data_IF_153985780640
#
_entry.id   IF_153985780640
#
_cell.length_a   1.000
_cell.length_b   1.000
_cell.length_c   1.000
_cell.angle_alpha   90.00
_cell.angle_beta   90.00
_cell.angle_gamma   90.00
#
_symmetry.space_group_name_H-M   'P 1'
#
loop_
_entity.id
_entity.type
_entity.pdbx_description
1 polymer ?
#
# COMPACT_ATOMS: atom_id res chain seq x y z
N UNK A 1 9.26 -6.24 28.14
CA UNK A 1 9.69 -5.45 26.44
C UNK A 1 10.11 -6.72 25.71
N UNK A 2 9.72 -6.86 24.44
CA UNK A 2 10.51 -7.98 23.77
C UNK A 2 11.56 -6.61 22.72
N UNK A 3 12.67 -7.07 23.17
CA UNK A 3 13.76 -5.98 22.55
C UNK A 3 12.93 -6.18 20.89
N UNK A 4 13.21 -5.22 20.24
CA UNK A 4 13.22 -4.71 18.57
C UNK A 4 13.81 -5.79 18.09
N UNK A 5 13.69 -6.87 16.99
CA UNK A 5 14.44 -7.52 16.49
C UNK A 5 15.22 -6.52 15.30
N UNK A 6 16.44 -6.41 15.85
CA UNK A 6 16.94 -5.79 14.52
C UNK A 6 17.89 -6.61 13.18
N UNK A 7 17.39 -6.59 12.46
CA UNK A 7 17.97 -7.29 11.27
C UNK A 7 18.89 -6.34 10.88
N UNK A 8 20.20 -6.68 11.32
CA UNK A 8 21.33 -5.69 10.79
C UNK A 8 22.37 -6.02 9.94
N UNK A 9 21.93 -7.13 8.81
CA UNK A 9 22.24 -7.06 7.36
C UNK A 9 21.14 -7.24 6.67
N UNK A 10 20.41 -6.28 6.16
CA UNK A 10 19.19 -6.59 4.78
C UNK A 10 20.43 -7.47 3.52
N UNK A 11 21.21 -7.90 3.34
CA UNK A 11 22.43 -8.29 2.51
C UNK A 11 22.29 -7.15 0.93
N UNK A 12 21.71 -5.78 1.04
CA UNK A 12 21.48 -4.90 0.27
C UNK A 12 22.88 -4.06 0.23
N UNK A 13 23.28 -3.70 -1.61
CA UNK A 13 24.54 -2.89 -1.69
C UNK A 13 24.30 -1.64 -1.57
N UNK A 14 22.68 -1.14 -1.82
CA UNK A 14 21.88 0.14 -1.54
C UNK A 14 21.05 0.27 -0.86
N UNK A 15 20.21 1.59 -0.96
CA UNK A 15 19.02 2.23 -0.41
C UNK A 15 18.10 1.39 -0.07
N UNK A 16 17.38 0.85 1.08
CA UNK A 16 16.00 0.02 0.88
C UNK A 16 14.90 0.97 0.99
N UNK A 17 14.22 0.94 -0.21
CA UNK A 17 13.02 1.87 -0.18
C UNK A 17 11.97 0.68 0.51
N UNK A 18 11.58 -0.12 0.37
CA UNK A 18 10.61 -0.85 1.26
C UNK A 18 10.87 -2.30 1.77
N UNK A 19 10.09 -2.67 2.70
CA UNK A 19 10.23 -3.78 3.56
C UNK A 19 8.47 -4.01 4.27
N UNK A 20 8.65 -5.19 3.24
CA UNK A 20 6.77 -5.85 3.41
C UNK A 20 7.41 -7.25 4.34
N UNK A 21 6.45 -7.52 5.19
CA UNK A 21 6.12 -8.97 6.07
C UNK A 21 4.91 -9.29 4.98
N UNK A 22 5.01 -10.51 4.97
CA UNK A 22 3.59 -11.47 4.40
C UNK A 22 2.67 -11.11 5.60
N UNK A 23 1.09 -11.69 5.79
CA UNK A 23 0.26 -11.85 6.58
C UNK A 23 0.38 -12.80 7.46
N UNK A 24 1.90 -13.62 7.42
CA UNK A 24 1.42 -14.71 8.86
C UNK A 24 3.01 -14.17 9.66
N UNK A 25 3.69 -13.03 8.88
CA UNK A 25 4.44 -12.99 9.76
C UNK A 25 6.24 -13.68 9.40
N UNK A 26 6.11 -14.69 8.69
CA UNK A 26 7.26 -15.51 8.70
C UNK A 26 8.11 -14.70 7.35
N UNK A 27 7.61 -14.46 6.61
CA UNK A 27 8.50 -13.99 5.47
C UNK A 27 8.47 -12.31 5.42
N UNK A 28 9.35 -12.26 5.06
CA UNK A 28 9.81 -10.52 4.47
C UNK A 28 10.51 -10.42 3.25
N UNK A 29 9.52 -9.36 2.69
CA UNK A 29 10.38 -8.79 1.43
C UNK A 29 10.86 -7.61 1.94
N UNK A 30 12.24 -7.57 1.03
CA UNK A 30 12.66 -6.71 1.28
C UNK A 30 13.01 -5.67 -0.54
N UNK A 31 12.89 -4.22 -0.66
CA UNK A 31 13.71 -3.78 -2.18
C UNK A 31 14.55 -2.70 -1.64
N UNK A 32 15.34 -2.65 -2.99
CA UNK A 32 16.61 -1.72 -2.65
C UNK A 32 16.88 -1.04 -4.28
N UNK A 33 17.47 0.35 -4.40
CA UNK A 33 17.94 0.74 -4.99
C UNK A 33 19.03 -0.52 -6.27
N UNK A 34 19.51 -1.59 -5.57
CA UNK A 34 19.95 -2.48 -6.78
C UNK A 34 19.48 -3.43 -7.29
N UNK A 35 18.40 -2.71 -7.50
CA UNK A 35 17.42 -3.52 -8.54
C UNK A 35 16.75 -4.70 -8.02
N UNK A 36 17.26 -5.48 -6.73
CA UNK A 36 16.62 -6.36 -6.73
C UNK A 36 15.63 -6.61 -5.48
N UNK A 37 14.86 -7.46 -5.38
CA UNK A 37 13.87 -7.80 -4.25
C UNK A 37 14.90 -9.00 -3.43
N UNK A 38 14.85 -8.83 -2.12
CA UNK A 38 15.63 -9.87 -1.53
C UNK A 38 14.10 -10.76 -0.07
N UNK A 39 13.98 -12.21 -0.36
CA UNK A 39 12.87 -12.81 0.35
C UNK A 39 13.64 -13.43 1.43
N UNK A 40 13.51 -13.08 2.58
CA UNK A 40 14.13 -13.42 3.89
C UNK A 40 12.73 -14.25 5.06
N UNK A 41 12.82 -15.50 5.02
CA UNK A 41 12.08 -16.38 6.04
C UNK A 41 12.80 -15.97 7.62
N UNK A 42 11.69 -15.59 8.21
CA UNK A 42 11.66 -15.23 9.88
C UNK A 42 11.28 -16.60 10.48
N UNK A 43 12.07 -16.76 11.41
CA UNK A 43 11.71 -18.20 12.27
C UNK A 43 12.55 -17.22 13.70
N UNK A 44 11.21 -17.32 14.91
CA UNK A 44 11.55 -15.99 15.54
C UNK A 44 12.87 -15.22 15.52
N UNK A 45 14.18 -14.96 16.22
CA UNK A 45 14.69 -14.65 16.36
C UNK A 45 16.25 -14.12 15.15
N UNK A 46 16.32 -15.64 14.51
CA UNK A 46 16.85 -16.01 13.38
C UNK A 46 15.77 -15.32 11.87
N UNK A 47 17.27 -14.88 10.86
CA UNK A 47 16.48 -14.30 9.72
C UNK A 47 17.44 -15.29 8.94
N UNK A 48 16.67 -16.03 7.81
CA UNK A 48 17.63 -16.68 6.76
C UNK A 48 17.27 -16.20 5.00
N UNK A 49 18.02 -15.68 4.06
CA UNK A 49 18.01 -14.97 3.14
C UNK A 49 17.27 -16.30 2.16
N UNK A 50 16.14 -16.87 1.62
CA UNK A 50 15.64 -17.42 0.78
C UNK A 50 16.26 -17.00 -0.86
N UNK A 51 16.38 -16.27 -1.41
CA UNK A 51 15.63 -15.86 -2.75
C UNK A 51 16.17 -14.55 -2.41
N UNK A 52 17.20 -13.83 -3.99
CA UNK A 52 17.18 -12.91 -4.38
C UNK A 52 16.40 -12.93 -5.85
N UNK A 53 15.68 -12.29 -5.96
CA UNK A 53 14.60 -11.81 -7.10
C UNK A 53 15.05 -10.89 -7.70
N UNK A 54 15.98 -10.92 -8.85
CA UNK A 54 16.86 -10.44 -10.27
C UNK A 54 15.34 -10.48 -11.40
N UNK A 55 15.10 -9.10 -12.05
CA UNK A 55 14.15 -8.94 -12.95
C UNK A 55 14.21 -7.14 -13.77
N UNK A 56 13.92 -6.08 -12.37
CA UNK A 56 13.51 -4.70 -12.73
C UNK A 56 15.05 -4.46 -13.40
N UNK A 57 14.76 -3.06 -14.06
CA UNK A 57 16.69 -2.58 -14.93
C UNK A 57 16.55 -1.37 -13.83
N UNK A 58 15.77 -0.87 -13.00
CA UNK A 58 15.92 0.25 -12.01
C UNK A 58 15.64 0.08 -10.30
N UNK A 59 15.44 1.31 -9.75
CA UNK A 59 15.24 0.91 -8.27
C UNK A 59 13.76 -0.01 -7.86
N UNK A 60 13.83 -0.16 -7.31
CA UNK A 60 12.03 -0.79 -6.72
C UNK A 60 12.10 -0.45 -5.40
N UNK A 61 10.72 0.72 -6.03
CA UNK A 61 9.97 1.60 -4.61
C UNK A 61 9.24 0.98 -3.85
N UNK A 62 8.30 -0.18 -3.72
CA UNK A 62 7.60 -0.86 -3.50
C UNK A 62 7.29 -2.25 -3.72
N UNK A 63 6.99 -2.67 -2.59
CA UNK A 63 6.71 -4.12 -2.66
C UNK A 63 5.00 -4.53 -1.78
N UNK A 64 4.42 -5.09 -2.10
CA UNK A 64 3.23 -5.58 -2.02
C UNK A 64 2.67 -6.99 -2.06
N UNK A 65 2.62 -7.75 -0.48
CA UNK A 65 1.95 -9.26 -0.56
C UNK A 65 0.54 -8.92 -1.23
N UNK A 66 0.43 -10.48 -1.73
CA UNK A 66 -1.10 -10.53 -1.65
C UNK A 66 -1.33 -11.63 -0.57
N UNK A 67 -3.11 -11.19 -0.65
CA UNK A 67 -3.22 -12.46 0.46
C UNK A 67 -3.48 -13.77 0.11
N UNK A 68 -3.20 -14.54 1.43
CA UNK A 68 -2.39 -15.93 0.98
C UNK A 68 -3.76 -16.66 0.22
N UNK A 69 -4.85 -16.62 0.43
CA UNK A 69 -6.12 -16.90 -0.43
C UNK A 69 -5.98 -17.71 -1.96
N UNK A 70 -4.85 -16.26 -2.46
CA UNK A 70 -4.35 -16.61 -4.04
C UNK A 70 -3.00 -17.35 -4.17
N UNK A 71 -2.29 -17.75 -2.81
CA UNK A 71 -1.14 -18.22 -2.96
C UNK A 71 -0.23 -17.16 -2.55
N UNK A 72 1.26 -17.89 -2.10
CA UNK A 72 2.13 -16.36 -1.91
C UNK A 72 2.78 -15.51 -3.30
N UNK A 73 1.99 -14.62 -2.99
CA UNK A 73 2.39 -14.18 -4.33
C UNK A 73 2.96 -12.34 -3.37
N UNK A 74 3.74 -12.33 -4.32
CA UNK A 74 4.64 -10.77 -4.57
C UNK A 74 4.26 -9.92 -5.59
N UNK A 75 3.89 -8.84 -5.28
CA UNK A 75 4.18 -7.72 -6.51
C UNK A 75 5.17 -6.18 -6.23
N UNK A 76 6.12 -6.00 -7.38
CA UNK A 76 7.04 -5.12 -7.01
C UNK A 76 6.93 -4.26 -7.68
N UNK A 77 7.18 -2.66 -7.52
CA UNK A 77 7.23 -1.62 -8.53
C UNK A 77 8.45 -0.67 -8.39
N UNK A 78 8.12 -0.64 -9.99
CA UNK A 78 10.17 0.06 -9.78
C UNK A 78 10.20 1.27 -10.96
N UNK A 79 11.51 1.83 -10.98
CA UNK A 79 11.73 3.19 -11.61
C UNK A 79 11.83 2.65 -13.08
N UNK A 80 11.79 1.72 -13.60
CA UNK A 80 11.50 1.04 -14.96
C UNK A 80 10.36 1.05 -15.60
N UNK A 81 9.36 2.14 -14.90
CA UNK A 81 8.31 1.88 -15.46
C UNK A 81 7.45 0.29 -15.39
N UNK A 82 7.88 -0.77 -14.75
CA UNK A 82 7.57 -2.05 -15.28
C UNK A 82 6.83 -2.52 -13.28
N UNK A 83 5.86 -3.04 -13.46
CA UNK A 83 5.06 -3.75 -12.12
C UNK A 83 5.57 -5.63 -12.58
N UNK A 84 6.05 -6.00 -11.43
CA UNK A 84 6.48 -7.43 -11.98
C UNK A 84 5.86 -8.54 -10.96
N UNK A 85 5.39 -9.47 -11.11
CA UNK A 85 4.44 -10.49 -10.03
C UNK A 85 5.02 -11.82 -9.76
N UNK A 86 5.88 -11.99 -8.91
CA UNK A 86 5.78 -13.31 -8.90
C UNK A 86 5.46 -13.89 -7.91
N UNK A 87 5.40 -15.12 -8.12
CA UNK A 87 4.78 -16.00 -7.32
C UNK A 87 5.63 -17.77 -6.92
N UNK A 88 5.39 -18.02 -5.38
CA UNK A 88 6.56 -18.98 -5.21
C UNK A 88 5.82 -20.37 -5.59
N UNK A 89 6.27 -21.12 -6.28
CA UNK A 89 6.02 -22.60 -6.31
C UNK A 89 7.09 -23.59 -5.56
N UNK A 90 5.85 -24.07 -5.22
CA UNK A 90 6.53 -25.69 -4.44
C UNK A 90 6.64 -26.83 -5.07
N UNK A 91 7.82 -27.24 -5.90
CA UNK A 91 8.58 -28.13 -6.58
C UNK A 91 7.81 -29.43 -5.73
N UNK A 92 6.43 -29.87 -6.43
CA UNK A 92 6.47 -30.85 -6.05
C UNK A 92 6.70 -32.22 -6.79
N UNK A 93 8.17 -32.21 -6.34
CA UNK A 93 9.10 -34.10 -6.68
C UNK A 93 9.12 -34.40 -5.41
N UNK A 94 9.39 -35.50 -5.45
CA UNK A 94 9.37 -36.52 -4.48
C UNK A 94 10.97 -37.31 -3.92
N UNK A 95 11.60 -35.73 -4.25
CA UNK A 95 13.06 -35.59 -3.82
C UNK A 95 12.59 -34.58 -2.46
N UNK A 96 13.34 -35.20 -0.81
CA UNK A 96 13.36 -34.95 0.63
C UNK A 96 13.79 -33.45 0.40
N UNK A 97 14.27 -32.56 -0.48
CA UNK A 97 14.81 -31.19 -0.50
C UNK A 97 13.56 -30.82 -1.71
N UNK A 98 12.25 -30.42 -0.98
CA UNK A 98 11.81 -29.39 -1.47
C UNK A 98 11.91 -28.18 -1.55
N UNK A 99 12.66 -27.65 -2.41
CA UNK A 99 13.36 -25.82 -2.29
C UNK A 99 11.61 -25.09 -3.12
N UNK A 100 11.65 -24.27 -2.54
CA UNK A 100 10.57 -23.78 -2.90
C UNK A 100 11.16 -22.53 -3.46
N UNK A 101 10.93 -22.17 -5.07
CA UNK A 101 11.12 -21.91 -6.08
C UNK A 101 10.32 -20.48 -6.62
N UNK A 102 10.71 -18.88 -6.28
CA UNK A 102 10.31 -18.13 -6.59
C UNK A 102 10.40 -17.97 -8.59
N UNK A 103 9.44 -17.72 -8.87
CA UNK A 103 9.37 -17.47 -10.44
C UNK A 103 8.37 -16.08 -10.72
N UNK A 104 8.79 -15.25 -12.03
CA UNK A 104 7.98 -14.03 -12.28
C UNK A 104 7.22 -14.45 -12.98
N UNK A 105 5.64 -14.30 -12.67
CA UNK A 105 4.53 -15.22 -13.41
C UNK A 105 3.75 -13.67 -14.43
N UNK A 106 4.38 -12.85 -14.03
CA UNK A 106 3.75 -11.31 -15.18
C UNK A 106 4.37 -10.11 -14.87
N UNK A 107 4.56 -9.40 -16.25
CA UNK A 107 5.54 -8.50 -15.82
C UNK A 107 4.19 -7.60 -16.89
N UNK A 108 4.27 -6.58 -16.06
CA UNK A 108 3.20 -4.88 -16.95
C UNK A 108 4.09 -4.23 -17.07
N UNK A 109 4.31 -3.35 -18.37
CA UNK A 109 5.38 -2.32 -18.96
C UNK A 109 4.70 -1.55 -19.53
N UNK A 110 3.11 -0.73 -19.18
CA UNK A 110 2.49 0.06 -20.29
C UNK A 110 2.48 1.20 -19.59
N UNK A 111 3.40 1.41 -18.58
CA UNK A 111 3.81 2.74 -17.88
C UNK A 111 4.50 3.57 -19.05
N UNK A 112 4.74 4.70 -18.89
CA UNK A 112 5.79 5.38 -19.60
C UNK A 112 6.57 6.01 -18.99
N UNK A 113 6.67 6.06 -17.33
CA UNK A 113 7.23 6.56 -16.46
C UNK A 113 7.59 5.43 -14.86
N UNK A 114 8.14 6.12 -14.09
CA UNK A 114 8.61 5.45 -12.64
C UNK A 114 6.91 4.50 -12.57
N UNK A 115 7.04 3.49 -11.92
CA UNK A 115 5.74 2.85 -11.02
C UNK A 115 6.05 3.34 -9.40
N UNK A 116 5.11 4.23 -8.64
CA UNK A 116 5.85 4.29 -7.35
C UNK A 116 5.31 3.80 -5.82
N UNK A 117 4.23 2.87 -6.79
CA UNK A 117 3.12 2.11 -5.43
C UNK A 117 2.45 1.14 -6.51
N UNK A 118 2.52 -0.06 -5.17
CA UNK A 118 1.53 -1.32 -6.03
C UNK A 118 0.97 -1.18 -4.52
N UNK A 119 -0.43 -1.43 -4.81
CA UNK A 119 -1.50 -2.52 -3.67
C UNK A 119 -2.23 -3.38 -3.91
N UNK A 120 -1.95 -4.30 -2.75
CA UNK A 120 -3.29 -5.18 -3.35
C UNK A 120 -5.00 -4.46 -2.91
N UNK A 121 -5.66 -4.94 -3.25
CA UNK A 121 -6.74 -4.64 -2.98
C UNK A 121 -7.40 -5.70 -2.10
N UNK A 122 -8.66 -5.57 -0.97
CA UNK A 122 -8.95 -6.36 -0.18
C UNK A 122 -9.54 -7.51 -0.42
N UNK A 123 -9.51 -9.15 -0.24
CA UNK A 123 -9.43 -10.62 -1.09
C UNK A 123 -10.81 -10.51 -1.48
N UNK A 124 -11.72 -9.89 -0.73
CA UNK A 124 -13.24 -10.00 -0.72
C UNK A 124 -13.70 -9.11 -2.44
N UNK A 125 -12.67 -8.38 -2.87
CA UNK A 125 -13.01 -7.95 -4.29
C UNK A 125 -12.31 -8.66 -5.25
N UNK A 126 -11.68 -9.30 -4.97
CA UNK A 126 -10.78 -11.03 -5.82
C UNK A 126 -9.02 -10.29 -5.58
N UNK A 127 -8.43 -10.61 -6.61
CA UNK A 127 -7.17 -10.33 -7.25
C UNK A 127 -6.90 -9.58 -7.94
N UNK A 128 -6.92 -8.44 -7.19
CA UNK A 128 -6.51 -6.63 -7.79
C UNK A 128 -5.52 -6.28 -7.22
N UNK A 129 -4.80 -5.48 -8.45
CA UNK A 129 -3.45 -5.12 -8.30
C UNK A 129 -4.10 -3.28 -8.81
N UNK A 130 -3.51 -2.65 -7.35
CA UNK A 130 -3.83 -0.93 -8.54
C UNK A 130 -2.24 -0.63 -7.96
N UNK A 131 -1.99 -0.15 -9.20
CA UNK A 131 -0.54 0.62 -9.49
C UNK A 131 -0.15 2.38 -10.00
N UNK A 132 0.65 3.19 -8.86
CA UNK A 132 0.26 4.15 -9.23
C UNK A 132 1.99 4.51 -9.89
N UNK A 133 1.20 5.72 -10.97
CA UNK A 133 2.67 6.09 -11.92
C UNK A 133 2.85 7.48 -11.90
N UNK A 134 3.79 7.41 -11.92
CA UNK A 134 4.71 9.58 -12.19
C UNK A 134 3.82 9.71 -13.77
N UNK A 135 3.48 9.09 -14.69
CA UNK A 135 2.99 8.97 -15.89
C UNK A 135 1.30 10.17 -15.62
N UNK A 136 1.36 10.31 -14.19
CA UNK A 136 -0.19 10.71 -13.94
C UNK A 136 -1.58 9.53 -13.84
N UNK A 137 -0.81 8.38 -14.49
CA UNK A 137 -1.99 7.76 -14.58
C UNK A 137 -2.16 6.24 -13.36
N UNK A 138 -2.75 5.95 -13.35
CA UNK A 138 -3.20 4.36 -12.04
C UNK A 138 -3.77 3.00 -12.87
N UNK A 139 -2.93 2.43 -13.16
CA UNK A 139 -4.08 1.26 -13.70
C UNK A 139 -4.13 0.17 -12.50
N UNK A 140 -5.21 -0.44 -12.63
CA UNK A 140 -5.45 -1.57 -12.19
C UNK A 140 -5.52 -3.04 -12.90
N UNK A 141 -4.84 -3.67 -11.98
CA UNK A 141 -4.46 -5.36 -13.10
C UNK A 141 -5.66 -6.43 -12.24
N UNK A 142 -6.68 -7.15 -13.04
CA UNK A 142 -6.93 -8.24 -11.96
C UNK A 142 -6.93 -9.05 -12.69
N UNK A 143 -6.28 -10.25 -11.81
CA UNK A 143 -6.37 -11.86 -11.95
C UNK A 143 -7.32 -12.44 -12.18
N UNK A 144 -7.61 -12.82 -13.24
CA UNK A 144 -8.77 -13.85 -13.49
C UNK A 144 -8.91 -14.75 -14.06
N UNK A 145 -9.58 -16.22 -14.40
CA UNK A 145 -9.57 -17.12 -14.95
C UNK A 145 -8.25 -17.81 -15.20
N UNK A 146 -6.78 -17.33 -14.47
CA UNK A 146 -5.29 -17.71 -15.44
C UNK A 146 -5.25 -16.46 -16.54
N UNK A 147 -6.06 -15.54 -16.27
CA UNK A 147 -5.39 -14.31 -17.06
C UNK A 147 -5.08 -13.40 -16.45
N UNK A 148 -4.31 -12.04 -17.12
CA UNK A 148 -4.38 -10.49 -16.30
C UNK A 148 -5.12 -10.05 -17.76
N UNK A 149 -5.89 -9.08 -16.76
CA UNK A 149 -6.45 -7.97 -17.39
C UNK A 149 -6.44 -6.74 -16.82
N UNK A 150 -6.11 -5.40 -17.42
CA UNK A 150 -5.66 -3.85 -17.27
C UNK A 150 -6.64 -3.48 -17.50
N UNK A 151 -6.85 -2.35 -16.47
CA UNK A 151 -7.48 -1.18 -16.82
C UNK A 151 -6.51 0.21 -16.32
N UNK A 152 -6.27 1.13 -17.36
CA UNK A 152 -5.52 2.11 -16.93
C UNK A 152 -6.82 3.50 -17.11
N UNK A 153 -6.14 4.63 -16.55
CA UNK A 153 -7.20 6.05 -16.17
C UNK A 153 -6.10 6.85 -15.88
N UNK A 154 -6.56 8.20 -16.36
CA UNK A 154 -5.75 9.09 -16.20
C UNK A 154 -6.32 9.70 -14.86
N UNK A 155 -5.51 9.38 -13.11
CA UNK A 155 -5.77 9.98 -12.00
C UNK A 155 -5.21 11.79 -11.96
N UNK A 156 -4.31 11.82 -12.03
CA UNK A 156 -3.36 13.56 -11.59
C UNK A 156 -2.50 13.68 -12.61
N UNK A 157 -2.62 14.81 -13.19
CA UNK A 157 -2.24 15.75 -14.01
C UNK A 157 -0.45 15.54 -14.27
N UNK A 158 0.18 15.81 -12.82
CA UNK A 158 1.82 15.80 -12.66
C UNK A 158 2.02 14.58 -12.37
N UNK A 159 1.47 13.47 -12.12
CA UNK A 159 1.84 12.13 -11.46
C UNK A 159 1.66 11.65 -10.12
N UNK A 160 1.49 10.40 -10.20
CA UNK A 160 0.77 9.72 -8.79
C UNK A 160 1.34 9.07 -7.95
N UNK A 161 1.87 9.38 -7.06
CA UNK A 161 3.02 9.24 -5.94
C UNK A 161 2.18 7.72 -5.03
N UNK A 162 0.96 8.21 -4.32
CA UNK A 162 0.64 6.92 -3.71
C UNK A 162 -0.66 6.36 -4.51
N UNK A 163 -1.43 4.92 -3.49
CA UNK A 163 -2.42 4.46 -3.47
C UNK A 163 -2.99 3.96 -3.10
N UNK A 164 -3.88 3.93 -1.99
CA UNK A 164 -4.73 3.24 -1.44
C UNK A 164 -5.75 2.42 -0.96
N UNK A 165 -6.47 1.31 -0.94
CA UNK A 165 -7.77 0.69 -1.25
C UNK A 165 -8.47 1.21 0.11
N UNK A 166 -9.52 1.31 -0.31
CA UNK A 166 -10.19 1.26 0.66
C UNK A 166 -10.55 -0.30 1.41
N UNK A 167 -11.12 -0.17 2.29
CA UNK A 167 -11.87 -1.65 3.23
C UNK A 167 -12.76 -1.91 2.50
N UNK A 168 -12.98 -3.37 2.30
CA UNK A 168 -14.42 -4.02 1.06
C UNK A 168 -16.04 -3.75 2.06
N UNK A 169 -15.49 -4.09 3.28
CA UNK A 169 -17.21 -3.38 3.97
C UNK A 169 -17.04 -1.90 4.40
N UNK A 170 -18.51 -1.49 3.84
CA UNK A 170 -18.93 -0.44 3.55
C UNK A 170 -18.79 -0.01 5.59
N UNK A 171 -18.61 1.55 6.10
CA UNK A 171 -18.85 1.28 7.42
C UNK A 171 -19.79 1.48 7.68
N UNK A 172 -20.01 0.95 9.05
CA UNK A 172 -21.39 0.30 9.89
C UNK A 172 -21.91 -0.92 9.43
N UNK A 173 -21.25 -1.79 8.14
CA UNK A 173 -21.43 -2.90 7.46
C UNK A 173 -22.34 -3.90 8.87
N UNK A 174 -21.53 -3.84 10.00
CA UNK A 174 -22.05 -5.00 11.09
C UNK A 174 -23.01 -4.54 11.84
N UNK A 175 -23.43 -2.80 11.80
CA UNK A 175 -24.76 -2.43 12.79
C UNK A 175 -26.08 -2.69 11.59
N UNK A 176 -25.79 -2.11 10.52
CA UNK A 176 -26.72 -2.60 9.52
C UNK A 176 -27.51 -3.61 8.95
N UNK A 177 -28.71 -3.92 9.31
CA UNK A 177 -29.45 -5.05 9.47
C UNK A 177 -30.01 -5.50 8.22
N UNK A 178 -29.25 -4.47 6.83
CA UNK A 178 -29.25 -4.74 5.38
C UNK A 178 -28.04 -3.80 5.09
N UNK A 179 -26.96 -5.47 4.68
CA UNK A 179 -26.19 -4.96 4.37
C UNK A 179 -26.23 -4.52 2.33
N UNK A 180 -25.80 -3.37 2.54
CA UNK A 180 -26.02 -2.55 0.79
C UNK A 180 -25.33 -3.79 -0.11
N UNK A 181 -26.17 -4.27 -1.03
CA UNK A 181 -25.33 -5.00 -2.05
C UNK A 181 -24.50 -4.69 -3.26
N UNK A 182 -23.37 -5.22 -3.11
CA UNK A 182 -22.34 -4.34 -3.91
C UNK A 182 -20.90 -4.24 -2.66
N UNK A 183 -19.79 -4.88 -3.46
CA UNK A 183 -18.50 -4.60 -3.15
C UNK A 183 -18.40 -3.42 -3.29
N UNK A 184 -17.90 -3.04 -2.60
CA UNK A 184 -17.77 -0.78 -2.95
C UNK A 184 -16.40 -1.41 -3.06
N UNK A 185 -16.06 -1.39 -4.42
CA UNK A 185 -14.61 -0.82 -4.37
C UNK A 185 -14.04 0.51 -4.99
N UNK A 186 -13.44 0.73 -3.64
CA UNK A 186 -12.92 2.28 -4.06
C UNK A 186 -11.53 2.31 -3.46
N UNK A 187 -10.84 3.49 -4.18
CA UNK A 187 -9.30 3.98 -3.70
C UNK A 187 -9.29 4.85 -3.23
N UNK A 188 -8.20 5.24 -2.58
CA UNK A 188 -7.75 6.90 -2.81
C UNK A 188 -6.42 7.16 -3.66
N UNK A 189 -5.83 8.36 -4.45
CA UNK A 189 -4.90 8.43 -4.63
C UNK A 189 -4.29 9.40 -4.33
N UNK A 190 -3.16 10.30 -4.37
CA UNK A 190 -1.90 11.12 -3.99
C UNK A 190 -1.22 11.26 -4.90
N UNK A 191 -1.49 12.15 -5.28
CA UNK A 191 -0.45 13.15 -6.79
C UNK A 191 0.57 14.26 -6.36
N UNK A 192 1.11 14.23 -7.00
CA UNK A 192 1.83 15.94 -7.12
C UNK A 192 1.21 16.92 -7.96
N UNK A 193 -0.11 16.93 -8.03
CA UNK A 193 -0.78 18.57 -7.85
C UNK A 193 -1.77 18.91 -6.97
N UNK A 194 -0.90 18.26 -5.43
CA UNK A 194 -1.31 18.29 -4.10
C UNK A 194 -2.37 17.88 -3.87
N UNK A 195 -3.46 16.78 -4.38
CA UNK A 195 -4.37 16.71 -4.39
C UNK A 195 -4.79 14.90 -4.24
N UNK A 196 -6.02 15.01 -2.86
CA UNK A 196 -6.04 13.63 -3.13
C UNK A 196 -7.47 13.68 -4.00
N UNK A 197 -7.51 12.10 -4.18
CA UNK A 197 -8.51 12.03 -5.23
C UNK A 197 -9.46 10.22 -4.69
N UNK A 198 -10.62 10.72 -4.38
CA UNK A 198 -11.19 8.98 -4.39
C UNK A 198 -11.56 8.67 -5.47
N UNK A 199 -11.97 7.35 -5.75
CA UNK A 199 -11.82 6.63 -6.84
C UNK A 199 -13.15 5.54 -6.38
N UNK A 200 -14.20 5.49 -7.10
CA UNK A 200 -15.71 4.83 -7.16
C UNK A 200 -15.47 3.84 -8.24
N UNK A 201 -15.60 2.27 -7.83
CA UNK A 201 -15.62 1.27 -8.73
C UNK A 201 -17.03 1.12 -9.67
N UNK A 202 -17.28 1.50 -11.08
CA UNK A 202 -18.68 1.91 -11.76
C UNK A 202 -18.96 0.56 -12.51
N UNK A 203 -19.56 -0.78 -11.95
CA UNK A 203 -19.71 -1.86 -12.45
C UNK A 203 -20.34 -1.79 -13.97
N UNK A 204 -20.97 -0.53 -14.72
CA UNK A 204 -22.15 -0.50 -15.69
C UNK A 204 -20.72 0.07 -16.46
N UNK A 205 -19.60 0.89 -16.59
CA UNK A 205 -18.71 1.26 -17.14
C UNK A 205 -17.29 0.45 -16.84
N UNK A 206 -17.50 -0.41 -15.92
CA UNK A 206 -16.21 -1.04 -16.04
C UNK A 206 -15.24 -0.62 -15.78
N UNK A 207 -15.00 0.99 -14.95
CA UNK A 207 -14.09 1.71 -14.81
C UNK A 207 -14.10 2.48 -12.96
N UNK A 208 -12.91 3.04 -13.05
CA UNK A 208 -12.93 4.05 -11.91
C UNK A 208 -13.22 5.42 -11.81
N UNK A 209 -14.67 5.75 -11.54
CA UNK A 209 -14.78 7.19 -11.44
C UNK A 209 -14.53 8.22 -10.28
N UNK A 210 -14.30 9.24 -10.83
CA UNK A 210 -13.87 10.19 -9.87
C UNK A 210 -15.29 10.59 -8.87
N UNK A 211 -15.31 10.09 -7.56
CA UNK A 211 -15.67 10.50 -6.66
C UNK A 211 -15.81 12.13 -5.88
N UNK A 212 -14.64 11.94 -5.27
CA UNK A 212 -14.34 13.22 -5.06
C UNK A 212 -12.98 13.97 -4.51
N UNK A 213 -12.82 15.15 -4.63
CA UNK A 213 -11.27 15.37 -4.77
C UNK A 213 -11.00 16.21 -3.31
N UNK A 214 -9.78 15.74 -2.78
CA UNK A 214 -10.19 16.37 -1.37
C UNK A 214 -8.74 16.94 -1.68
N UNK A 215 -9.12 18.41 -1.13
CA UNK A 215 -8.16 19.42 -1.47
C UNK A 215 -7.48 20.50 -0.04
N UNK A 216 -6.06 20.31 -0.08
CA UNK A 216 -5.74 21.01 2.04
C UNK A 216 -4.25 20.85 1.53
N UNK A 217 -3.25 19.85 0.73
CA UNK A 217 -1.74 20.16 1.01
C UNK A 217 -1.54 21.40 0.06
N UNK A 218 -0.43 22.05 0.51
CA UNK A 218 0.21 22.76 -0.40
C UNK A 218 1.45 22.60 -1.05
N UNK A 219 1.90 21.13 -1.11
CA UNK A 219 2.37 20.65 -1.87
C UNK A 219 2.57 18.77 -2.24
N UNK A 220 3.28 18.41 -2.50
CA UNK A 220 3.11 17.01 -3.39
C UNK A 220 2.90 16.07 -2.11
N UNK A 221 1.94 15.36 -2.48
CA UNK A 221 1.31 14.38 -1.18
C UNK A 221 2.53 13.32 -1.75
N UNK A 222 3.07 12.37 -0.66
CA UNK A 222 3.92 11.64 -0.75
C UNK A 222 3.87 10.49 -0.54
N UNK A 223 2.48 10.01 0.40
CA UNK A 223 1.78 8.48 0.72
C UNK A 223 0.52 9.06 1.03
N UNK A 224 -0.77 8.17 1.02
CA UNK A 224 -2.17 7.82 1.42
C UNK A 224 -2.32 6.78 1.72
N UNK A 225 -2.96 6.42 2.88
CA UNK A 225 -3.25 5.12 3.64
C UNK A 225 -4.95 5.83 4.03
N UNK A 226 -5.48 4.45 3.50
CA UNK A 226 -7.00 4.32 3.77
C UNK A 226 -6.99 3.63 5.24
N UNK A 227 -7.48 4.12 6.11
CA UNK A 227 -7.66 3.21 7.84
C UNK A 227 -8.36 1.87 7.28
N UNK A 228 -8.34 0.93 7.59
CA UNK A 228 -9.43 -0.65 7.68
C UNK A 228 -10.08 -0.87 8.80
N UNK A 229 -10.38 -0.16 9.60
CA UNK A 229 -11.39 0.24 10.52
C UNK A 229 -13.07 0.52 9.62
N UNK A 230 -13.77 -0.58 9.84
CA UNK A 230 -15.18 -1.05 9.94
C UNK A 230 -16.05 -0.32 10.35
N UNK A 231 -15.64 0.72 11.52
CA UNK A 231 -16.33 1.78 12.55
C UNK A 231 -17.26 2.46 11.32
N UNK A 232 -18.43 2.98 12.15
CA UNK A 232 -19.25 3.98 11.61
C UNK A 232 -18.57 5.37 10.15
N UNK A 233 -17.10 5.79 10.90
CA UNK A 233 -16.07 6.07 10.50
C UNK A 233 -15.28 5.92 9.80
N UNK A 234 -14.99 6.60 8.40
CA UNK A 234 -14.03 6.40 7.37
C UNK A 234 -13.01 7.09 8.09
N UNK A 235 -11.55 6.72 8.22
CA UNK A 235 -10.69 7.72 7.81
C UNK A 235 -9.81 7.65 6.72
N UNK A 236 -8.60 8.40 6.15
CA UNK A 236 -7.57 8.23 5.32
C UNK A 236 -6.78 9.19 5.65
N UNK A 237 -5.47 8.58 5.69
CA UNK A 237 -4.39 9.94 6.27
C UNK A 237 -3.30 10.07 5.19
N UNK A 238 -2.91 11.14 5.04
CA UNK A 238 -2.09 11.79 4.07
C UNK A 238 -0.72 12.25 4.31
N UNK A 239 0.19 12.13 3.96
CA UNK A 239 1.18 12.69 4.21
C UNK A 239 1.60 13.59 2.87
N UNK A 240 2.66 14.87 2.90
CA UNK A 240 2.96 15.55 1.97
C UNK A 240 3.87 16.30 2.39
N UNK A 241 4.80 16.70 1.56
CA UNK A 241 6.00 17.78 1.53
C UNK A 241 5.86 18.66 1.89
N UNK A 242 4.74 19.40 2.03
CA UNK A 242 4.29 20.81 2.84
C UNK A 242 4.37 20.43 4.93
N UNK A 243 5.35 19.73 4.83
CA UNK A 243 5.58 18.89 6.27
C UNK A 243 3.88 19.06 7.11
N UNK A 244 2.90 18.35 6.67
CA UNK A 244 1.84 17.88 7.23
C UNK A 244 1.64 16.49 6.86
N UNK A 245 0.76 16.05 8.08
CA UNK A 245 -0.40 15.04 7.89
C UNK A 245 -1.37 15.56 7.76
N UNK A 246 -2.25 15.23 7.06
CA UNK A 246 -3.87 15.53 7.25
C UNK A 246 -4.86 13.89 7.12
N UNK A 247 -5.08 13.83 8.16
CA UNK A 247 -6.51 13.02 8.61
C UNK A 247 -7.26 13.59 8.33
N UNK A 248 -7.98 12.71 6.93
CA UNK A 248 -9.47 13.01 6.27
C UNK A 248 -10.72 11.73 7.55
N UNK A 249 -11.49 12.65 7.63
CA UNK A 249 -12.46 11.86 8.65
C UNK A 249 -14.16 11.66 7.62
N UNK A 250 -14.56 10.72 7.92
CA UNK A 250 -16.07 10.62 6.85
C UNK A 250 -17.00 10.16 7.52
N UNK A 251 -18.28 10.64 8.05
CA UNK A 251 -19.45 9.48 8.72
C UNK A 251 -19.52 9.15 7.98
N UNK A 252 -20.71 7.59 8.19
CA UNK A 252 -21.07 6.75 7.53
C UNK A 252 -22.66 7.72 6.64
N UNK A 253 -23.41 8.48 7.63
CA UNK A 253 -24.39 9.19 7.65
C UNK A 253 -24.20 10.00 6.01
N UNK A 254 -23.26 11.17 5.96
CA UNK A 254 -22.92 12.23 5.56
C UNK A 254 -21.95 11.82 3.83
N UNK A 255 -21.90 10.50 3.19
CA UNK A 255 -21.84 9.88 2.71
C UNK A 255 -21.17 11.19 1.50
N UNK A 256 -19.72 11.68 1.57
CA UNK A 256 -19.62 12.59 0.40
C UNK A 256 -19.06 13.74 1.50
N UNK A 257 -19.41 14.10 2.89
CA UNK A 257 -18.70 15.40 3.19
C UNK A 257 -17.55 14.57 4.27
N UNK A 258 -16.03 15.13 4.23
CA UNK A 258 -14.71 14.53 4.52
C UNK A 258 -14.17 15.83 5.27
N UNK A 259 -13.74 16.03 6.20
CA UNK A 259 -12.85 16.83 7.31
C UNK A 259 -11.98 16.42 7.25
N UNK A 260 -10.92 17.69 7.46
CA UNK A 260 -9.51 17.17 7.31
C UNK A 260 -9.22 17.79 8.85
N UNK A 261 -8.39 17.05 9.26
CA UNK A 261 -7.53 17.58 10.57
C UNK A 261 -6.09 17.43 10.18
N UNK A 262 -5.54 19.10 10.61
CA UNK A 262 -3.75 18.61 9.90
C UNK A 262 -2.91 18.75 11.64
N UNK A 263 -1.96 17.60 10.87
CA UNK A 263 -0.30 17.45 11.87
C UNK A 263 0.62 18.09 11.13
N UNK A 264 1.15 19.23 12.13
CA UNK A 264 1.83 19.63 11.53
C UNK A 264 3.31 18.93 12.10
N UNK A 265 4.32 18.75 11.69
CA UNK A 265 5.58 18.44 11.42
C UNK A 265 6.96 19.50 11.10
N UNK A 266 8.10 19.46 11.49
CA UNK A 266 9.34 19.97 11.22
C UNK A 266 10.11 19.41 9.81
N UNK A 267 9.37 18.41 9.42
CA UNK A 267 10.65 18.23 8.93
C UNK A 267 9.39 16.93 6.94
N UNK A 268 9.71 16.89 5.93
CA UNK A 268 9.23 16.18 5.07
C UNK A 268 8.50 14.74 5.39
N UNK A 269 7.36 14.61 5.06
CA UNK A 269 6.85 13.24 5.94
C UNK A 269 7.09 11.97 4.32
N UNK A 270 7.02 10.66 4.48
CA UNK A 270 7.32 10.00 3.31
C UNK A 270 6.33 8.74 2.89
N UNK A 271 6.29 7.97 4.23
CA UNK A 271 5.34 6.87 4.68
C UNK A 271 4.06 7.43 5.54
N UNK A 272 2.58 6.61 5.09
CA UNK A 272 2.15 6.69 6.65
C UNK A 272 1.59 5.27 6.24
N UNK A 273 0.80 4.73 7.54
CA UNK A 273 0.51 3.70 7.99
C UNK A 273 -0.03 3.35 9.01
N UNK A 274 -1.44 2.58 8.64
CA UNK A 274 -2.71 2.51 9.90
C UNK A 274 -2.09 1.24 10.35
N UNK A 275 -2.44 0.45 11.47
CA UNK A 275 -2.66 -0.67 12.49
C UNK A 275 -3.68 -1.13 11.42
N UNK A 276 -3.66 -3.01 11.36
CA UNK A 276 -4.54 -3.42 11.36
C UNK A 276 -5.85 -3.56 11.70
N UNK A 277 -6.17 -2.86 13.45
CA UNK A 277 -7.24 -2.42 13.71
C UNK A 277 -7.60 -0.79 13.91
N UNK A 278 -6.78 -0.22 13.04
CA UNK A 278 -7.40 1.23 12.59
C UNK A 278 -7.10 2.25 13.32
N UNK A 279 -6.59 2.16 14.40
CA UNK A 279 -6.66 2.67 15.52
C UNK A 279 -5.52 3.36 15.77
N UNK A 280 -4.44 2.82 15.03
CA UNK A 280 -2.62 3.61 15.56
C UNK A 280 -2.06 3.93 14.14
N UNK A 281 -1.85 5.19 13.87
CA UNK A 281 -1.25 6.00 12.89
C UNK A 281 0.01 5.56 12.99
N UNK A 282 0.78 5.08 11.64
CA UNK A 282 2.63 5.12 11.82
C UNK A 282 2.72 6.31 10.97
N UNK A 283 3.68 7.43 11.03
CA UNK A 283 4.03 8.50 9.90
C UNK A 283 5.89 7.99 10.12
N UNK A 284 6.04 8.33 8.97
CA UNK A 284 7.19 8.10 8.97
C UNK A 284 8.27 9.31 8.24
N UNK A 285 8.91 9.94 8.60
CA UNK A 285 9.59 11.59 8.23
C UNK A 285 11.16 11.19 7.88
N UNK A 286 11.41 12.30 6.95
CA UNK A 286 12.43 12.88 6.91
C UNK A 286 13.82 13.25 7.85
N UNK A 287 13.09 13.46 9.04
CA UNK A 287 14.65 12.99 10.41
C UNK A 287 15.07 11.97 10.95
N UNK A 288 14.61 10.35 10.10
CA UNK A 288 14.75 9.14 10.41
C UNK A 288 14.06 9.02 11.55
N UNK A 289 12.92 9.38 12.02
CA UNK A 289 11.92 8.93 13.28
C UNK A 289 10.68 8.24 12.37
N UNK A 290 10.30 7.56 13.09
CA UNK A 290 8.82 7.19 12.97
C UNK A 290 7.79 7.29 13.97
N UNK A 291 6.49 8.22 13.98
CA UNK A 291 5.94 8.71 14.74
C UNK A 291 4.43 8.19 15.07
N UNK A 292 4.03 7.62 15.73
CA UNK A 292 2.99 7.11 16.47
C UNK A 292 1.94 7.79 16.90
N UNK A 293 0.63 7.73 16.97
CA UNK A 293 -0.29 8.51 16.71
C UNK A 293 -1.64 7.49 16.97
N UNK A 294 -2.65 8.26 17.90
CA UNK A 294 -3.78 7.88 18.16
C UNK A 294 -4.58 9.33 18.40
N UNK A 295 -6.18 8.77 17.98
CA UNK A 295 -7.39 9.88 18.08
C UNK A 295 -7.41 9.48 20.11
N UNK A 296 -7.51 10.51 20.36
CA UNK A 296 -8.65 10.70 21.79
C UNK A 296 -10.23 10.36 21.98
N UNK A 297 -10.68 10.19 22.75
CA UNK A 297 -12.25 10.79 23.07
C UNK A 297 -12.54 11.93 22.51
N UNK A 298 -11.97 12.27 22.45
CA UNK A 298 -11.85 14.36 22.06
C UNK A 298 -12.22 13.90 20.52
N UNK A 299 -11.66 13.25 19.52
CA UNK A 299 -11.23 13.14 18.48
C UNK A 299 -10.28 13.69 18.22
N UNK A 300 -9.20 14.19 18.95
CA UNK A 300 -8.46 14.70 18.47
C UNK A 300 -6.91 14.10 18.71
N UNK A 301 -5.43 13.85 17.98
CA UNK A 301 -4.76 13.12 17.67
C UNK A 301 -3.72 13.39 18.10
N UNK A 302 -3.24 12.45 19.16
CA UNK A 302 -2.10 12.57 20.33
C UNK A 302 -0.93 12.03 19.74
N UNK A 303 0.35 12.29 19.96
CA UNK A 303 1.19 11.64 19.54
C UNK A 303 1.89 10.43 21.19
N UNK A 304 1.54 9.28 20.73
CA UNK A 304 1.93 8.02 21.56
C UNK A 304 3.28 7.92 21.76
N UNK A 305 4.23 7.78 20.91
CA UNK A 305 5.74 7.17 20.91
C UNK A 305 5.97 7.97 19.51
N UNK A 306 7.68 8.59 19.56
CA UNK A 306 8.84 8.55 18.66
C UNK A 306 9.44 7.00 18.81
N UNK A 307 9.51 6.13 18.11
CA UNK A 307 10.71 5.15 17.65
C UNK A 307 12.17 5.92 16.91
N UNK A 308 12.29 5.63 17.68
CA UNK A 308 14.21 6.07 17.10
C UNK A 308 15.26 5.22 17.33
N UNK A 309 16.20 4.77 16.06
CA UNK A 309 17.30 4.11 15.97
C UNK A 309 18.05 4.04 17.11
#
# INVERSE_FOLDING_TARGET
MAAAQVISNSGHDDMIHDAGLDYYGRRLATCSSDKTIKIFEIEGETHRLVETLKGHEGAVWCVAWAHPKFGTILASSSYDGKVLIWREQHQNTTSPVAGSTWTKVFDFSLHTASVNMVSWAPHESGCLLACASSDGHVSVLEFRDNSWTHQIFHAHGMGVNSISWAPAASPGSLISSNPAPGQQRRFVTGGSDNLLKIWDYNPESKTYNLSQTLEGHSDWVRDVAWSPSILSKSYIASASQDKTVRIWTSDASNHGQWTSQQLEFDTVLWRVSWSPSGNILAVSGGDNKVSLWKENLKGQWEKVKDIEE
#
